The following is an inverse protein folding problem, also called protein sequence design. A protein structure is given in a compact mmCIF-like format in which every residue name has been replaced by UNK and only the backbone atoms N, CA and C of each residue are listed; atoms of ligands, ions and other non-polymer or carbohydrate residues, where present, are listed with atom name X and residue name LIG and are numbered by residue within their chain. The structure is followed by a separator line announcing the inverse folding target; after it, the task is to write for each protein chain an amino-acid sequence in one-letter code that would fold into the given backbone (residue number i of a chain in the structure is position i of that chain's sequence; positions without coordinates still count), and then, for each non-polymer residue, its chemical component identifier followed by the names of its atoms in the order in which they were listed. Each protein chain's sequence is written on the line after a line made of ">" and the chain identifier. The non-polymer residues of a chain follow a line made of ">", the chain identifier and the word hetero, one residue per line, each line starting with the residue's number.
data_IF_227335843226
#
_entry.id   IF_227335843226
#
_cell.length_a   1.000
_cell.length_b   1.000
_cell.length_c   1.000
_cell.angle_alpha   90.00
_cell.angle_beta   90.00
_cell.angle_gamma   90.00
#
_symmetry.space_group_name_H-M   'P 1'
#
loop_
_entity.id
_entity.type
_entity.pdbx_description
1 polymer ?
#
# COMPACT_ATOMS: atom_id res chain seq x y z
N UNK A 1 -30.65 5.74 -1.16
CA UNK A 1 -31.07 4.80 -0.64
C UNK A 1 -30.83 4.69 1.29
N UNK A 2 -32.05 4.14 1.68
CA UNK A 2 -32.46 3.88 3.20
C UNK A 2 -32.24 3.24 3.84
N UNK A 3 -31.44 3.26 4.72
CA UNK A 3 -30.95 2.43 6.01
C UNK A 3 -31.85 2.50 7.23
N UNK A 4 -32.10 1.37 7.90
CA UNK A 4 -33.17 1.43 9.33
C UNK A 4 -31.58 2.24 10.35
N UNK A 5 -32.61 2.28 11.73
CA UNK A 5 -31.47 2.87 12.31
C UNK A 5 -30.51 2.13 13.09
N UNK A 6 -31.06 0.91 13.25
CA UNK A 6 -30.36 -0.11 14.01
C UNK A 6 -29.14 -0.27 13.38
N UNK A 7 -29.24 -0.25 12.08
CA UNK A 7 -28.36 -1.07 10.94
C UNK A 7 -27.14 -0.04 10.66
N UNK A 8 -27.82 1.44 11.19
CA UNK A 8 -27.12 2.40 10.80
C UNK A 8 -26.32 2.85 11.96
N UNK A 9 -27.00 2.46 13.01
CA UNK A 9 -26.05 2.62 14.36
C UNK A 9 -25.25 1.44 14.48
N UNK A 10 -25.58 -0.01 13.52
CA UNK A 10 -23.81 -0.27 14.20
C UNK A 10 -22.87 -0.54 13.83
N UNK A 11 -23.14 0.74 12.09
CA UNK A 11 -21.74 0.65 11.29
C UNK A 11 -21.20 2.04 11.95
N UNK A 12 -22.20 2.90 12.41
CA UNK A 12 -22.02 4.27 13.39
C UNK A 12 -20.45 3.67 14.34
N UNK A 13 -21.41 2.78 15.03
CA UNK A 13 -20.59 2.32 16.15
C UNK A 13 -19.22 1.40 16.03
N UNK A 14 -18.91 1.04 14.86
CA UNK A 14 -18.46 -0.14 14.24
C UNK A 14 -16.82 1.02 13.40
N UNK A 15 -17.46 1.82 12.76
CA UNK A 15 -16.29 2.91 12.33
C UNK A 15 -15.60 3.94 13.55
N UNK A 16 -16.38 4.69 14.89
CA UNK A 16 -16.18 5.19 15.57
C UNK A 16 -15.27 4.30 16.76
N UNK A 17 -16.64 3.79 16.84
CA UNK A 17 -15.45 2.88 18.80
C UNK A 17 -14.54 1.53 17.97
N UNK A 18 -14.67 0.98 17.07
CA UNK A 18 -14.30 0.08 17.16
C UNK A 18 -12.50 0.22 16.29
N UNK A 19 -12.69 0.97 15.16
CA UNK A 19 -11.67 1.03 14.28
C UNK A 19 -11.27 2.34 14.82
N UNK A 20 -11.39 3.50 15.26
CA UNK A 20 -10.83 4.63 15.88
C UNK A 20 -10.65 4.70 17.02
N UNK A 21 -11.61 4.32 18.20
CA UNK A 21 -11.32 4.40 19.11
C UNK A 21 -10.18 3.56 19.63
N UNK A 22 -10.82 2.04 19.51
CA UNK A 22 -10.30 0.89 20.25
C UNK A 22 -9.18 0.68 19.44
N UNK A 23 -8.88 0.37 18.14
CA UNK A 23 -7.82 0.28 17.20
C UNK A 23 -7.05 0.91 16.60
N UNK A 24 -7.45 2.14 16.65
CA UNK A 24 -6.51 3.17 15.98
C UNK A 24 -5.81 2.86 14.52
N UNK A 25 -6.75 2.48 13.73
CA UNK A 25 -7.24 2.06 12.54
C UNK A 25 -6.34 3.15 11.91
N UNK A 26 -5.47 3.39 10.76
CA UNK A 26 -5.01 3.92 9.68
C UNK A 26 -6.65 4.39 8.96
N UNK A 27 -5.79 5.38 8.61
CA UNK A 27 -6.91 6.04 7.58
C UNK A 27 -7.22 4.97 6.25
N UNK A 28 -6.30 4.33 5.82
CA UNK A 28 -5.88 3.53 4.94
C UNK A 28 -7.28 2.58 4.99
N UNK A 29 -7.04 2.04 6.23
CA UNK A 29 -7.78 0.66 6.60
C UNK A 29 -8.96 1.39 6.81
N UNK A 30 -9.46 2.54 7.61
CA UNK A 30 -10.93 2.84 7.85
C UNK A 30 -11.38 2.75 6.41
N UNK A 31 -11.03 3.98 5.51
CA UNK A 31 -11.02 3.72 4.02
C UNK A 31 -11.42 2.49 2.94
N UNK A 32 -10.67 1.22 3.34
CA UNK A 32 -10.68 0.07 2.93
C UNK A 32 -12.02 -0.50 3.27
N UNK A 33 -12.12 -0.47 4.77
CA UNK A 33 -13.70 -0.98 5.29
C UNK A 33 -14.87 0.03 4.95
N UNK A 34 -14.90 1.33 4.90
CA UNK A 34 -15.48 2.09 4.23
C UNK A 34 -16.34 1.64 3.19
N UNK A 35 -15.48 1.23 1.86
CA UNK A 35 -15.70 1.19 0.79
C UNK A 35 -16.08 -0.24 0.37
N UNK A 36 -15.45 -1.13 1.71
CA UNK A 36 -16.32 -2.62 1.56
C UNK A 36 -18.05 -2.13 1.93
N UNK A 37 -17.87 -1.89 2.75
CA UNK A 37 -19.66 -1.63 3.69
C UNK A 37 -20.07 -0.79 2.55
N UNK A 38 -19.89 0.30 1.95
CA UNK A 38 -20.54 1.23 0.94
C UNK A 38 -20.89 0.09 -0.18
N UNK A 39 -20.16 -0.88 -0.90
CA UNK A 39 -20.40 -1.61 -1.89
C UNK A 39 -21.53 -2.82 -1.37
N UNK A 40 -21.33 -2.98 -0.03
CA UNK A 40 -22.22 -4.45 0.44
C UNK A 40 -23.76 -3.76 0.29
N UNK A 41 -23.66 -2.34 1.20
CA UNK A 41 -25.13 -1.73 1.61
C UNK A 41 -25.74 -1.01 0.14
N UNK A 42 -24.82 -1.01 -1.37
CA UNK A 42 -24.87 -0.88 -2.73
C UNK A 42 -25.92 -1.99 -3.40
N UNK A 43 -25.17 -3.37 -3.28
CA UNK A 43 -25.57 -4.22 -3.93
C UNK A 43 -27.11 -5.02 -2.85
N UNK A 44 -27.12 -4.56 -1.54
CA UNK A 44 -28.49 -4.74 -1.16
C UNK A 44 -29.49 -3.97 -0.92
N UNK A 45 -29.53 -2.36 -1.50
CA UNK A 45 -30.55 -1.65 -2.31
C UNK A 45 -30.95 -1.94 -3.61
N UNK A 46 -29.43 -2.53 -4.59
CA UNK A 46 -30.11 -2.85 -5.67
C UNK A 46 -30.60 -4.18 -5.90
N UNK A 47 -30.61 -4.85 -4.83
CA UNK A 47 -31.01 -6.27 -4.45
C UNK A 47 -32.70 -6.21 -4.51
N UNK A 48 -32.99 -5.64 -3.13
CA UNK A 48 -34.18 -5.39 -2.64
C UNK A 48 -35.25 -4.39 -3.25
N UNK A 49 -34.06 -3.33 -3.68
CA UNK A 49 -35.22 -1.71 -3.92
C UNK A 49 -36.31 -0.92 -2.80
N UNK A 50 -35.51 -1.55 -1.53
CA UNK A 50 -36.34 -0.96 -0.15
C UNK A 50 -35.23 -0.60 0.78
N UNK A 51 -35.94 0.00 2.07
CA UNK A 51 -35.19 0.35 3.57
C UNK A 51 -34.07 -1.02 4.10
N UNK A 52 -32.88 -0.56 3.85
CA UNK A 52 -32.21 -2.20 4.05
C UNK A 52 -32.08 -2.14 5.59
N UNK A 53 -32.60 -3.28 6.13
CA UNK A 53 -32.30 -3.64 7.84
C UNK A 53 -31.40 -4.09 8.20
N UNK A 54 -31.09 -4.37 9.12
CA UNK A 54 -29.88 -4.83 10.31
C UNK A 54 -30.20 -6.75 9.78
N UNK A 55 -31.64 -7.07 9.36
CA UNK A 55 -31.87 -8.71 9.41
C UNK A 55 -31.13 -8.78 7.71
N UNK A 56 -31.33 -7.98 6.92
CA UNK A 56 -30.36 -8.35 5.76
C UNK A 56 -28.96 -8.29 5.71
N UNK A 57 -28.24 -7.98 6.94
CA UNK A 57 -27.09 -8.34 7.29
C UNK A 57 -26.54 -10.15 7.52
N UNK A 58 -27.00 -10.87 6.65
CA UNK A 58 -26.93 -12.70 7.10
C UNK A 58 -26.08 -13.25 6.22
N UNK A 59 -25.90 -13.95 6.52
CA UNK A 59 -24.47 -14.89 5.33
C UNK A 59 -24.74 -15.37 3.84
N UNK A 60 -26.05 -15.30 4.04
CA UNK A 60 -26.43 -15.88 1.96
C UNK A 60 -26.47 -14.16 1.22
N UNK A 61 -26.45 -13.23 2.31
CA UNK A 61 -26.86 -11.75 1.19
C UNK A 61 -25.44 -11.49 1.66
N UNK A 62 -24.30 -11.58 2.04
CA UNK A 62 -23.12 -11.68 2.11
C UNK A 62 -22.24 -12.79 1.04
N UNK A 63 -22.45 -13.92 0.76
CA UNK A 63 -21.98 -14.67 0.11
C UNK A 63 -22.74 -14.05 -1.60
N UNK A 64 -23.77 -13.70 -1.52
CA UNK A 64 -24.57 -13.29 -2.98
C UNK A 64 -23.49 -12.00 -3.64
N UNK A 65 -23.32 -11.23 -2.20
CA UNK A 65 -22.82 -9.79 -2.82
C UNK A 65 -21.39 -10.19 -2.94
N UNK A 66 -20.57 -11.16 -2.69
CA UNK A 66 -19.42 -11.51 -3.03
C UNK A 66 -19.09 -12.46 -4.12
N UNK A 67 -20.41 -13.32 -4.82
CA UNK A 67 -20.40 -13.80 -5.74
C UNK A 67 -20.63 -13.17 -7.15
N UNK A 68 -21.17 -11.82 -6.80
CA UNK A 68 -21.79 -10.81 -7.72
C UNK A 68 -20.22 -9.68 -7.91
N UNK A 69 -19.71 -9.56 -6.73
CA UNK A 69 -18.49 -8.59 -7.22
C UNK A 69 -17.70 -9.19 -7.74
N UNK A 70 -17.77 -10.38 -7.95
CA UNK A 70 -16.53 -11.16 -9.13
C UNK A 70 -16.90 -11.11 -10.23
N UNK A 71 -18.33 -11.35 -10.81
CA UNK A 71 -18.41 -11.53 -11.87
C UNK A 71 -18.61 -9.79 -12.48
N UNK A 72 -18.96 -8.77 -11.82
CA UNK A 72 -19.12 -7.81 -12.34
C UNK A 72 -18.25 -7.34 -12.73
N UNK A 73 -16.90 -7.21 -12.61
CA UNK A 73 -16.02 -6.07 -13.01
C UNK A 73 -14.51 -7.34 -12.79
N UNK A 74 -14.65 -8.92 -13.14
CA UNK A 74 -13.40 -9.69 -13.23
C UNK A 74 -12.49 -9.60 -11.91
N UNK A 75 -13.04 -9.41 -10.75
CA UNK A 75 -12.08 -9.05 -9.98
C UNK A 75 -11.36 -10.22 -9.28
N UNK A 76 -10.09 -10.45 -8.49
CA UNK A 76 -9.51 -10.77 -8.32
C UNK A 76 -9.94 -11.22 -6.80
N UNK A 77 -9.59 -13.01 -6.29
CA UNK A 77 -10.19 -13.68 -4.73
C UNK A 77 -9.78 -13.08 -3.77
N UNK A 78 -8.06 -12.15 -4.30
CA UNK A 78 -7.82 -10.90 -3.19
C UNK A 78 -8.58 -10.31 -2.66
N UNK A 79 -8.97 -9.40 -3.45
CA UNK A 79 -10.30 -8.04 -3.32
C UNK A 79 -11.50 -9.13 -3.26
N UNK A 80 -11.97 -9.79 -3.20
CA UNK A 80 -13.03 -10.68 -2.66
C UNK A 80 -12.77 -11.16 -1.44
N UNK A 81 -11.55 -11.59 -0.78
CA UNK A 81 -11.49 -11.58 0.47
C UNK A 81 -11.01 -10.78 1.31
N UNK A 82 -10.39 -9.40 0.94
CA UNK A 82 -10.64 -8.04 1.56
C UNK A 82 -11.85 -7.66 2.20
N UNK A 83 -13.14 -7.76 0.79
CA UNK A 83 -14.28 -7.66 1.45
C UNK A 83 -14.83 -8.33 2.41
N UNK A 84 -14.52 -9.48 2.32
CA UNK A 84 -15.10 -10.55 3.53
C UNK A 84 -14.42 -10.32 4.59
N UNK A 85 -13.46 -10.34 4.73
CA UNK A 85 -12.80 -9.67 5.86
C UNK A 85 -13.05 -9.03 6.62
N UNK A 86 -13.31 -7.53 6.15
CA UNK A 86 -14.29 -6.40 6.61
C UNK A 86 -15.90 -6.87 6.77
N UNK A 87 -16.39 -7.36 5.85
CA UNK A 87 -17.84 -7.88 6.88
C UNK A 87 -18.00 -8.83 7.89
N UNK A 88 -16.40 -9.82 8.16
CA UNK A 88 -16.56 -10.74 9.00
C UNK A 88 -16.06 -9.88 10.00
N UNK A 89 -15.24 -8.80 10.26
CA UNK A 89 -14.81 -7.81 11.15
C UNK A 89 -16.08 -7.14 12.02
N UNK A 90 -17.47 -6.63 10.73
CA UNK A 90 -18.44 -6.34 11.27
C UNK A 90 -19.34 -7.07 12.35
N UNK A 91 -19.13 -8.35 11.31
CA UNK A 91 -20.13 -9.63 12.10
C UNK A 91 -19.82 -9.59 12.99
N UNK A 92 -18.23 -9.64 13.57
CA UNK A 92 -18.11 -10.05 14.85
C UNK A 92 -18.26 -8.73 16.35
N UNK A 93 -18.08 -7.82 15.62
CA UNK A 93 -18.30 -6.02 16.37
C UNK A 93 -20.04 -6.19 16.37
N UNK A 94 -20.65 -6.66 15.64
CA UNK A 94 -22.48 -6.87 15.21
C UNK A 94 -22.71 -7.79 16.55
N UNK A 95 -22.09 -9.12 16.69
CA UNK A 95 -22.59 -9.98 17.81
C UNK A 95 -22.13 -9.55 19.29
N UNK A 96 -21.29 -8.48 19.52
CA UNK A 96 -20.91 -7.77 20.73
C UNK A 96 -22.25 -6.82 20.91
N UNK A 97 -22.75 -6.23 19.66
CA UNK A 97 -23.80 -5.53 20.56
C UNK A 97 -25.54 -6.22 20.24
N UNK A 98 -25.62 -6.97 19.35
CA UNK A 98 -26.90 -7.61 19.19
C UNK A 98 -26.58 -9.53 19.08
N UNK A 99 -26.83 -9.91 20.67
CA UNK A 99 -26.39 -11.08 21.01
C UNK A 99 -27.31 -12.16 20.45
N UNK A 100 -29.08 -11.35 20.35
CA UNK A 100 -29.67 -11.91 19.93
C UNK A 100 -29.63 -12.37 18.92
N UNK A 101 -28.99 -12.00 17.39
CA UNK A 101 -28.16 -12.63 16.03
C UNK A 101 -27.38 -12.59 15.88
N UNK A 102 -26.99 -13.40 17.63
CA UNK A 102 -25.47 -13.91 17.24
C UNK A 102 -24.91 -15.11 16.16
N UNK A 103 -26.41 -15.91 16.01
CA UNK A 103 -26.42 -17.41 14.97
C UNK A 103 -25.80 -16.45 13.97
N UNK A 104 -27.04 -15.73 13.02
CA UNK A 104 -26.23 -15.30 12.10
C UNK A 104 -24.92 -14.69 11.54
N UNK A 105 -24.60 -13.78 12.70
CA UNK A 105 -23.77 -13.61 12.70
C UNK A 105 -22.09 -13.90 12.70
N UNK A 106 -22.38 -15.29 13.24
CA UNK A 106 -21.51 -16.73 13.18
C UNK A 106 -21.21 -17.17 11.81
N UNK A 107 -22.27 -17.33 11.28
CA UNK A 107 -22.56 -17.66 9.91
C UNK A 107 -21.87 -17.10 8.95
N UNK A 108 -21.62 -15.50 8.88
CA UNK A 108 -21.18 -14.48 7.96
C UNK A 108 -19.33 -15.06 8.62
N UNK A 109 -19.17 -15.51 9.91
CA UNK A 109 -17.56 -15.32 10.01
C UNK A 109 -17.34 -16.59 9.92
N UNK A 110 -18.23 -17.88 9.53
CA UNK A 110 -17.28 -19.39 9.41
C UNK A 110 -17.40 -19.16 7.41
N UNK A 111 -17.95 -18.14 6.84
CA UNK A 111 -17.69 -17.95 5.24
C UNK A 111 -16.41 -18.34 4.75
N UNK A 112 -15.84 -19.16 3.71
CA UNK A 112 -14.62 -19.49 3.72
C UNK A 112 -13.95 -18.40 3.01
N UNK A 113 -12.30 -18.05 3.28
CA UNK A 113 -11.96 -17.42 2.13
C UNK A 113 -11.64 -18.64 1.08
N UNK A 114 -11.14 -17.56 -0.42
CA UNK A 114 -10.79 -18.34 -1.43
C UNK A 114 -9.10 -18.29 -1.17
N UNK A 115 -8.83 -19.60 -1.99
CA UNK A 115 -7.73 -19.91 -2.27
C UNK A 115 -7.10 -18.33 -3.28
N UNK A 116 -5.85 -18.08 -2.74
CA UNK A 116 -5.48 -17.36 -3.44
C UNK A 116 -4.08 -17.60 -4.28
N UNK A 117 -4.13 -17.42 -5.72
CA UNK A 117 -2.55 -17.55 -6.10
C UNK A 117 -1.78 -16.55 -5.96
N UNK A 118 -0.76 -17.30 -5.37
CA UNK A 118 0.21 -16.45 -5.03
C UNK A 118 1.29 -15.81 -6.69
N UNK A 119 1.01 -14.91 -7.07
CA UNK A 119 2.36 -14.18 -7.95
C UNK A 119 3.56 -14.26 -7.62
N UNK A 120 4.26 -15.24 -8.41
CA UNK A 120 5.34 -14.57 -8.42
C UNK A 120 6.10 -13.15 -8.43
N UNK A 121 6.57 -12.79 -7.31
CA UNK A 121 6.84 -11.21 -7.59
C UNK A 121 8.15 -10.87 -8.17
N UNK A 122 7.54 -10.70 -9.63
CA UNK A 122 9.22 -10.09 -10.63
C UNK A 122 9.90 -9.05 -9.72
N UNK A 123 11.54 -9.30 -9.79
CA UNK A 123 12.33 -8.59 -9.57
C UNK A 123 12.88 -8.27 -10.30
N UNK A 124 14.13 -7.42 -10.71
CA UNK A 124 14.92 -7.16 -11.80
C UNK A 124 16.26 -7.49 -11.46
N UNK A 125 17.62 -8.08 -12.83
CA UNK A 125 18.27 -8.69 -12.23
C UNK A 125 19.00 -7.72 -12.24
N UNK A 126 20.69 -7.56 -11.81
CA UNK A 126 21.58 -6.28 -11.39
C UNK A 126 21.80 -5.77 -12.84
N UNK A 127 21.71 -6.23 -13.78
CA UNK A 127 22.07 -5.52 -15.49
C UNK A 127 20.67 -4.61 -15.76
N UNK A 128 19.83 -5.23 -15.50
CA UNK A 128 18.34 -4.87 -15.77
C UNK A 128 17.72 -3.65 -14.91
N UNK A 129 18.22 -3.38 -13.29
CA UNK A 129 18.38 -2.46 -12.52
C UNK A 129 19.17 -0.98 -12.88
N UNK A 130 20.64 -1.78 -13.08
CA UNK A 130 21.09 -0.58 -13.66
C UNK A 130 20.78 -0.15 -14.82
N UNK A 131 20.73 -0.40 -16.16
CA UNK A 131 19.97 -0.38 -17.52
C UNK A 131 18.64 0.77 -16.76
N UNK A 132 18.10 0.21 -16.05
CA UNK A 132 17.07 1.15 -15.73
C UNK A 132 17.07 2.44 -15.20
N UNK A 133 18.37 2.56 -13.90
CA UNK A 133 18.86 3.45 -13.39
C UNK A 133 19.46 4.38 -14.58
N UNK A 134 20.29 3.91 -16.02
CA UNK A 134 20.46 4.90 -17.16
C UNK A 134 19.71 5.63 -17.47
N UNK A 135 18.84 5.28 -17.70
CA UNK A 135 17.36 5.85 -18.27
C UNK A 135 16.96 7.26 -18.69
N UNK A 136 17.18 7.70 -16.95
CA UNK A 136 16.64 8.99 -16.72
C UNK A 136 18.07 10.08 -17.19
N UNK A 137 17.16 11.34 -17.92
CA UNK A 137 18.54 12.15 -18.70
C UNK A 137 18.94 13.09 -17.08
N UNK A 138 20.28 12.57 -16.99
CA UNK A 138 20.93 13.58 -15.30
C UNK A 138 21.12 14.80 -15.78
N UNK A 139 21.10 15.26 -17.15
CA UNK A 139 21.81 16.49 -17.88
C UNK A 139 20.81 17.56 -17.61
N UNK A 140 19.10 17.06 -17.26
CA UNK A 140 18.31 17.93 -17.38
C UNK A 140 17.74 18.12 -15.77
N UNK A 141 17.31 18.82 -14.80
CA UNK A 141 16.93 19.44 -13.44
C UNK A 141 15.67 18.01 -13.18
N UNK A 142 14.69 17.81 -14.17
CA UNK A 142 13.92 17.06 -14.31
C UNK A 142 14.30 15.60 -14.05
N UNK A 143 14.77 14.98 -14.79
CA UNK A 143 15.71 13.94 -15.16
C UNK A 143 16.34 13.42 -14.19
N UNK A 144 17.26 14.44 -13.55
CA UNK A 144 18.23 14.08 -12.34
C UNK A 144 17.04 13.87 -11.03
N UNK A 145 16.14 14.61 -10.67
CA UNK A 145 15.39 14.31 -9.66
C UNK A 145 14.97 12.88 -10.11
N UNK A 146 14.29 12.34 -10.83
CA UNK A 146 13.43 11.52 -11.50
C UNK A 146 15.10 10.02 -11.15
N UNK A 147 16.22 10.44 -11.38
CA UNK A 147 17.00 9.36 -11.34
C UNK A 147 17.79 9.43 -9.58
N UNK A 148 16.99 10.37 -8.91
CA UNK A 148 17.47 10.15 -6.97
C UNK A 148 16.67 9.81 -6.81
N UNK A 149 15.38 9.91 -7.50
CA UNK A 149 13.95 8.70 -6.85
C UNK A 149 14.58 7.70 -6.86
N UNK A 150 14.53 6.81 -8.37
CA UNK A 150 15.08 5.49 -8.64
C UNK A 150 15.73 5.05 -7.45
N UNK A 151 17.10 5.59 -7.58
CA UNK A 151 18.43 5.25 -7.06
C UNK A 151 18.00 5.30 -5.76
N UNK A 152 17.28 6.32 -4.86
CA UNK A 152 17.35 6.14 -3.76
C UNK A 152 15.86 4.78 -3.49
N UNK A 153 14.87 4.42 -4.19
CA UNK A 153 14.21 3.88 -3.65
C UNK A 153 14.84 2.23 -3.89
N UNK A 154 16.20 2.20 -4.46
CA UNK A 154 16.61 1.04 -5.10
C UNK A 154 17.97 0.70 -3.50
N UNK A 155 17.88 1.78 -3.16
CA UNK A 155 19.29 1.98 -2.31
C UNK A 155 18.48 1.62 -1.01
N UNK A 156 17.30 1.79 -1.08
CA UNK A 156 17.10 1.91 0.58
C UNK A 156 15.73 1.16 0.53
N UNK A 157 14.82 0.62 -0.47
CA UNK A 157 13.70 0.03 -0.62
C UNK A 157 12.28 0.19 0.28
N UNK A 158 12.81 1.56 0.61
CA UNK A 158 11.48 2.26 1.15
C UNK A 158 10.18 1.87 0.14
N UNK A 159 8.89 2.15 1.21
CA UNK A 159 7.71 1.77 0.52
C UNK A 159 7.34 3.66 -0.34
N UNK A 160 6.48 3.35 -1.21
CA UNK A 160 6.23 4.83 -1.71
C UNK A 160 5.92 5.72 -0.66
N UNK A 161 5.26 5.63 0.42
CA UNK A 161 4.55 6.41 1.28
C UNK A 161 5.61 6.57 2.34
N UNK A 162 6.51 6.32 2.54
CA UNK A 162 7.55 6.35 3.58
C UNK A 162 8.28 7.78 2.89
N UNK A 163 8.97 7.31 0.98
CA UNK A 163 9.45 8.39 0.49
C UNK A 163 8.78 9.97 0.27
N UNK A 164 7.42 9.63 0.06
CA UNK A 164 6.90 10.87 -0.18
C UNK A 164 6.87 12.05 1.09
N UNK A 165 6.48 11.36 1.97
CA UNK A 165 6.42 11.88 3.40
C UNK A 165 7.83 12.01 3.96
N UNK A 166 8.83 11.58 3.30
CA UNK A 166 10.53 12.13 3.65
C UNK A 166 11.04 13.43 3.56
N UNK A 167 11.15 14.39 5.08
CA UNK A 167 11.52 15.46 5.36
C UNK A 167 13.33 15.47 5.53
N UNK A 168 13.61 16.82 5.68
CA UNK A 168 15.13 16.75 5.00
C UNK A 168 15.55 16.26 6.39
N UNK A 169 15.21 16.75 7.44
CA UNK A 169 15.42 16.22 9.17
C UNK A 169 16.01 15.50 9.46
N UNK A 170 15.09 14.35 8.03
CA UNK A 170 15.54 12.45 8.77
C UNK A 170 16.71 11.87 7.76
N UNK A 171 17.51 13.10 7.19
CA UNK A 171 18.70 12.68 6.87
C UNK A 171 19.74 12.72 7.37
N UNK A 172 20.47 11.65 7.75
CA UNK A 172 22.10 11.90 8.06
C UNK A 172 22.96 12.45 7.49
N UNK A 173 23.09 12.80 6.06
CA UNK A 173 24.34 12.71 5.09
C UNK A 173 25.52 13.20 5.61
N UNK A 174 26.24 13.50 6.66
CA UNK A 174 27.36 14.01 6.65
C UNK A 174 28.03 12.79 7.87
N UNK A 175 27.41 12.42 9.10
CA UNK A 175 27.46 11.85 10.47
C UNK A 175 27.33 10.16 10.05
N UNK A 176 25.95 9.70 10.41
CA UNK A 176 25.89 8.90 10.25
C UNK A 176 25.59 7.84 8.53
N UNK A 177 25.69 8.65 7.46
CA UNK A 177 25.00 8.89 6.03
C UNK A 177 24.19 7.56 5.85
N UNK A 178 23.14 7.84 6.52
CA UNK A 178 21.86 7.19 6.79
C UNK A 178 20.38 8.10 6.43
N UNK A 179 19.33 7.63 6.43
CA UNK A 179 17.98 8.19 5.86
C UNK A 179 17.19 7.47 7.58
N UNK A 180 16.55 8.17 8.62
CA UNK A 180 15.90 7.92 9.24
C UNK A 180 14.27 7.43 9.11
N UNK A 181 13.48 6.87 8.66
CA UNK A 181 12.38 6.20 8.38
C UNK A 181 11.93 5.89 9.14
N UNK A 182 10.43 6.59 8.99
CA UNK A 182 8.76 6.34 10.05
C UNK A 182 7.84 5.52 9.70
N UNK A 183 7.87 3.86 9.81
CA UNK A 183 7.23 3.29 9.19
C UNK A 183 5.67 2.55 9.48
N UNK A 184 4.86 2.12 9.34
CA UNK A 184 3.62 1.92 9.85
C UNK A 184 3.59 1.37 11.44
N UNK A 185 2.98 2.18 11.96
CA UNK A 185 2.67 1.88 13.33
C UNK A 185 3.70 2.32 14.18
N UNK A 186 4.35 3.50 13.92
CA UNK A 186 5.29 4.49 14.68
C UNK A 186 6.76 3.91 14.49
N UNK A 187 7.12 2.43 13.90
CA UNK A 187 8.35 2.08 14.00
C UNK A 187 9.43 2.85 13.11
N UNK A 188 10.23 2.74 13.89
CA UNK A 188 11.57 3.72 13.25
C UNK A 188 13.02 2.93 12.72
N UNK A 189 13.58 3.12 11.23
CA UNK A 189 14.78 2.38 11.62
C UNK A 189 15.49 3.59 10.76
N UNK A 190 17.26 2.95 10.63
CA UNK A 190 17.86 3.46 10.14
C UNK A 190 18.05 2.58 8.99
N UNK A 191 18.39 3.37 7.86
CA UNK A 191 19.12 2.67 6.49
C UNK A 191 20.18 2.97 5.62
N UNK A 192 21.39 2.82 6.08
CA UNK A 192 22.32 2.93 5.09
C UNK A 192 22.23 4.02 3.92
N UNK A 193 23.04 4.94 3.58
CA UNK A 193 22.92 5.38 2.04
C UNK A 193 23.98 5.30 1.11
N UNK A 194 24.19 4.46 0.30
CA UNK A 194 25.15 4.46 -0.87
C UNK A 194 26.02 6.21 -1.22
N UNK A 195 27.05 6.00 -1.20
CA UNK A 195 28.15 7.10 -1.16
C UNK A 195 27.02 8.32 -2.83
N UNK A 196 27.15 7.21 -3.90
CA UNK A 196 25.58 8.18 -5.01
C UNK A 196 24.67 8.46 -4.60
N UNK A 197 24.01 8.08 -3.72
CA UNK A 197 22.59 8.46 -2.99
C UNK A 197 22.55 9.98 -2.08
N UNK A 198 23.66 9.95 -1.66
CA UNK A 198 24.24 10.83 -1.05
C UNK A 198 24.43 12.28 -1.76
N UNK A 199 25.51 12.10 -2.43
CA UNK A 199 25.79 13.08 -3.28
C UNK A 199 24.66 13.63 -3.84
N UNK A 200 23.46 12.59 -4.44
CA UNK A 200 22.08 13.06 -5.38
C UNK A 200 21.14 14.00 -4.41
N UNK A 201 21.17 13.42 -3.20
CA UNK A 201 20.31 13.92 -1.82
C UNK A 201 21.19 15.25 -1.56
N UNK A 202 22.44 15.38 -1.54
CA UNK A 202 22.95 16.84 -0.79
C UNK A 202 22.36 18.08 -2.29
N UNK A 203 22.59 17.66 -3.05
CA UNK A 203 21.80 18.30 -4.55
C UNK A 203 20.18 18.99 -4.79
N UNK A 204 19.69 17.80 -3.91
CA UNK A 204 18.28 17.96 -3.89
C UNK A 204 17.86 18.49 -2.98
N UNK A 205 18.52 18.55 -2.20
CA UNK A 205 17.96 19.33 -0.56
C UNK A 205 18.94 21.04 -0.16
N UNK A 206 19.90 21.31 -1.29
CA UNK A 206 21.11 22.34 -1.37
C UNK A 206 20.16 23.84 -1.18
N UNK A 207 20.22 24.41 -0.09
CA UNK A 207 19.53 25.70 0.52
C UNK A 207 18.18 25.12 0.63
N UNK A 208 17.58 24.33 1.61
CA UNK A 208 16.75 23.78 2.18
C UNK A 208 16.77 22.96 3.37
N UNK A 209 16.17 23.04 4.45
CA UNK A 209 16.37 22.33 5.98
C UNK A 209 15.43 22.27 6.59
N UNK A 210 15.45 21.14 7.79
CA UNK A 210 14.41 21.12 8.29
C UNK A 210 13.02 20.31 8.18
N UNK A 211 11.75 20.54 8.05
CA UNK A 211 10.71 19.98 7.71
C UNK A 211 10.07 20.14 6.41
N UNK A 212 11.11 20.86 5.23
CA UNK A 212 10.92 20.52 3.58
C UNK A 212 11.11 18.96 3.23
N UNK A 213 10.35 18.80 2.46
CA UNK A 213 10.16 17.70 1.37
C UNK A 213 11.38 17.44 0.99
N UNK A 214 12.14 16.20 1.03
CA UNK A 214 12.81 16.02 -0.19
C UNK A 214 12.95 15.78 -1.25
N UNK A 215 11.52 15.33 -1.56
CA UNK A 215 11.26 15.51 -3.19
C UNK A 215 10.42 15.87 -3.36
N UNK A 216 10.64 17.32 -4.32
CA UNK A 216 9.52 17.80 -4.34
C UNK A 216 9.39 18.10 -6.21
N UNK A 217 8.02 17.92 -6.88
CA UNK A 217 7.39 17.95 -7.66
C UNK A 217 7.67 19.52 -8.58
N UNK A 218 7.28 19.32 -10.10
CA UNK A 218 7.46 20.27 -10.47
C UNK A 218 6.79 21.97 -10.18
N UNK A 219 5.78 21.53 -8.90
CA UNK A 219 4.99 22.83 -8.61
C UNK A 219 5.51 23.21 -7.45
N UNK A 220 6.72 22.59 -7.04
CA UNK A 220 7.45 22.51 -5.50
C UNK A 220 6.27 22.37 -4.64
N UNK A 221 6.05 20.91 -4.64
CA UNK A 221 5.15 19.96 -3.61
C UNK A 221 5.42 18.74 -3.64
N UNK A 222 5.02 17.87 -2.60
CA UNK A 222 5.20 16.84 -2.44
C UNK A 222 4.34 15.70 -3.32
N UNK A 223 5.46 15.06 -3.74
CA UNK A 223 5.10 13.74 -4.80
C UNK A 223 4.02 12.95 -4.37
N UNK A 224 2.29 13.02 -5.37
CA UNK A 224 1.41 12.20 -4.71
C UNK A 224 2.26 10.29 -5.20
N UNK A 225 1.75 9.54 -4.48
CA UNK A 225 1.74 8.24 -4.98
C UNK A 225 1.58 7.71 -5.92
N UNK A 226 0.84 8.06 -6.55
CA UNK A 226 0.67 7.73 -8.48
C UNK A 226 1.76 9.01 -9.13
N UNK A 227 2.10 9.93 -8.95
CA UNK A 227 3.56 10.71 -9.30
C UNK A 227 4.38 9.48 -9.11
N UNK A 228 5.08 8.95 -8.12
CA UNK A 228 6.21 8.41 -8.39
C UNK A 228 6.03 6.86 -9.00
N UNK A 229 4.83 6.09 -9.03
CA UNK A 229 4.58 5.20 -9.78
C UNK A 229 4.67 5.52 -11.45
N UNK A 230 4.18 6.61 -11.66
CA UNK A 230 4.48 7.52 -13.23
C UNK A 230 5.77 7.47 -13.70
N UNK A 231 6.75 8.08 -12.96
CA UNK A 231 7.90 8.25 -12.77
C UNK A 231 8.66 6.38 -13.21
N UNK A 232 8.28 5.71 -12.15
CA UNK A 232 8.66 4.46 -12.31
C UNK A 232 8.55 3.45 -13.81
N UNK A 233 7.41 4.08 -14.05
CA UNK A 233 6.67 3.63 -15.31
C UNK A 233 7.06 4.01 -16.72
N UNK A 234 7.10 5.44 -16.91
CA UNK A 234 7.80 5.92 -17.62
C UNK A 234 9.27 5.22 -17.78
N UNK A 235 10.12 5.05 -16.78
CA UNK A 235 11.18 4.60 -17.28
C UNK A 235 11.78 3.11 -17.49
N UNK A 236 10.62 2.35 -16.71
CA UNK A 236 10.38 0.97 -17.24
C UNK A 236 9.92 0.69 -18.52
N UNK A 237 8.74 1.45 -19.33
CA UNK A 237 8.94 1.81 -20.53
C UNK A 237 10.14 1.77 -21.06
N UNK A 238 10.27 2.68 -21.35
CA UNK A 238 11.81 3.16 -21.78
C UNK A 238 13.19 2.32 -21.95
N UNK A 239 13.06 1.33 -20.75
CA UNK A 239 14.21 0.63 -20.81
C UNK A 239 13.50 -0.75 -21.25
N UNK A 240 12.49 -1.17 -21.25
CA UNK A 240 11.74 -2.30 -21.78
C UNK A 240 11.86 -2.25 -23.36
N UNK A 241 12.15 -1.23 -24.41
CA UNK A 241 12.62 -0.98 -25.47
C UNK A 241 13.41 -1.64 -25.80
N UNK A 242 14.92 -1.97 -25.19
CA UNK A 242 15.88 -2.57 -25.64
C UNK A 242 16.22 -3.79 -24.69
N UNK A 243 15.63 -3.37 -23.61
CA UNK A 243 15.59 -4.84 -22.95
C UNK A 243 14.45 -5.17 -22.58
N UNK A 244 13.99 -6.81 -23.51
CA UNK A 244 12.86 -7.23 -23.55
C UNK A 244 12.32 -8.21 -22.51
N UNK A 245 13.61 -8.41 -21.51
CA UNK A 245 13.37 -9.11 -20.35
C UNK A 245 12.77 -8.59 -18.86
N UNK A 246 12.81 -7.29 -19.07
CA UNK A 246 11.81 -6.02 -18.39
C UNK A 246 10.63 -5.88 -18.84
N UNK A 247 10.29 -6.16 -20.37
CA UNK A 247 9.32 -6.20 -20.54
C UNK A 247 8.17 -7.04 -20.07
N UNK A 248 8.46 -8.61 -19.77
CA UNK A 248 7.81 -9.40 -19.30
C UNK A 248 7.40 -9.53 -17.66
N UNK A 249 7.93 -8.46 -17.22
CA UNK A 249 8.33 -8.15 -15.88
C UNK A 249 7.09 -6.68 -15.06
N UNK A 250 6.59 -7.38 -14.23
CA UNK A 250 5.64 -6.11 -13.79
C UNK A 250 6.04 -5.00 -13.05
N UNK A 251 6.68 -4.13 -13.22
CA UNK A 251 7.59 -3.77 -12.75
C UNK A 251 7.04 -2.52 -12.06
N UNK A 252 7.52 -2.10 -11.03
CA UNK A 252 6.16 -0.96 -9.91
C UNK A 252 7.03 -0.76 -8.48
N UNK A 253 7.24 0.54 -8.53
CA UNK A 253 7.68 0.78 -6.80
C UNK A 253 7.40 -0.47 -6.08
N UNK A 254 7.05 -0.98 -5.67
CA UNK A 254 6.83 -2.39 -4.93
C UNK A 254 8.15 -3.39 -5.52
N UNK A 255 7.78 -3.56 -6.55
CA UNK A 255 8.73 -4.29 -7.31
C UNK A 255 10.41 -3.72 -7.06
N UNK A 256 10.46 -2.65 -7.25
CA UNK A 256 11.81 -1.91 -7.32
C UNK A 256 12.42 -2.75 -5.77
N UNK A 257 11.38 -2.39 -4.22
CA UNK A 257 11.74 -2.40 -3.11
C UNK A 257 12.11 -4.43 -3.18
N UNK A 258 11.26 -5.58 -3.59
CA UNK A 258 11.85 -6.31 -4.21
C UNK A 258 13.14 -6.91 -4.70
N UNK A 259 13.28 -5.79 -5.35
CA UNK A 259 14.88 -6.10 -5.63
C UNK A 259 15.75 -5.69 -5.11
N UNK A 260 15.63 -3.99 -4.51
CA UNK A 260 16.57 -4.15 -3.05
C UNK A 260 16.82 -5.32 -2.17
N UNK A 261 15.53 -6.06 -1.80
CA UNK A 261 15.63 -7.35 -0.77
C UNK A 261 16.43 -8.62 -1.49
N UNK A 262 15.98 -8.81 -2.86
CA UNK A 262 16.87 -9.60 -3.61
C UNK A 262 18.15 -9.66 -3.45
N UNK A 263 18.70 -8.33 -3.87
CA UNK A 263 20.16 -8.20 -4.50
C UNK A 263 20.94 -8.37 -3.10
N UNK A 264 20.46 -7.86 -1.74
CA UNK A 264 20.72 -7.95 -0.42
C UNK A 264 20.78 -9.09 0.00
N UNK A 265 19.78 -10.27 -0.49
CA UNK A 265 20.25 -11.83 -0.15
C UNK A 265 21.18 -12.08 -0.89
N UNK A 266 21.16 -11.88 -1.99
CA UNK A 266 21.97 -12.48 -3.26
C UNK A 266 23.44 -12.23 -3.16
N UNK A 267 23.68 -10.79 -2.35
CA UNK A 267 24.85 -10.52 -1.78
C UNK A 267 25.16 -11.19 0.33
N UNK A 268 24.70 -11.91 0.00
CA UNK A 268 24.91 -13.05 1.64
C UNK A 268 24.75 -12.16 2.35
N UNK A 269 23.70 -10.83 2.60
CA UNK A 269 23.12 -10.27 3.75
C UNK A 269 22.03 -11.08 4.23
N UNK A 270 22.22 -11.16 5.90
CA UNK A 270 21.37 -12.03 6.70
C UNK A 270 19.72 -11.86 6.44
N UNK A 271 19.04 -12.18 6.46
CA UNK A 271 17.69 -12.44 6.24
C UNK A 271 16.75 -11.27 7.70
N UNK A 272 17.37 -11.51 8.79
CA UNK A 272 17.37 -10.40 10.09
C UNK A 272 17.00 -9.07 9.83
N UNK A 273 18.62 -9.18 8.72
CA UNK A 273 19.29 -7.85 8.65
C UNK A 273 18.48 -7.19 7.18
N UNK A 274 18.03 -7.93 6.47
CA UNK A 274 16.86 -7.65 5.29
C UNK A 274 15.79 -6.97 6.07
N UNK A 275 15.06 -8.03 7.05
CA UNK A 275 13.92 -7.31 7.39
C UNK A 275 14.11 -6.19 8.41
N UNK A 276 15.08 -5.94 9.26
CA UNK A 276 15.73 -4.61 9.68
C UNK A 276 15.41 -3.36 8.65
N UNK A 277 16.35 -3.44 7.55
CA UNK A 277 16.73 -2.66 6.84
C UNK A 277 15.08 -1.89 6.14
N UNK A 278 13.96 -3.09 5.49
CA UNK A 278 12.59 -2.88 5.09
C UNK A 278 11.81 -2.70 5.81
N UNK A 279 11.87 -2.99 7.38
CA UNK A 279 10.89 -2.07 8.31
C UNK A 279 10.16 -3.02 8.42
N UNK A 280 9.98 -4.72 7.72
CA UNK A 280 9.04 -6.27 8.33
C UNK A 280 9.14 -5.97 10.02
N UNK A 281 8.13 -6.46 9.99
CA UNK A 281 7.53 -6.38 11.77
C UNK A 281 7.39 -7.87 12.30
N UNK A 282 7.13 -8.88 10.93
CA UNK A 282 7.13 -10.05 10.87
C UNK A 282 7.59 -11.16 10.08
#
# INVERSE_FOLDING_TARGET
>A
MKIDQVFSNLIHRFFFERLVQQKEASPNTIKTYRDAVKFFLQFLFEKEKKEITLKMFCAENVVDFLNDYEKQKKRSSRSRNSRLATLKALAKFATYLYPECSNEFMRINYIAMKRETQKVISYLEYDEMEYLLKQPNRNSPRGRIHYSILLFLYNTGVRVSELINLDIEHLHLTTTKSVHIRGKGGKEHFIPLWKETIIELEWLTSGRLGKAPVFLNQQKERYSRKGISHIVAIYVEKASDKKKSIKLKNISPHSIRHTTAMHLLQSGVDMNAIRLWLGHTS
#
